data_IF_424678295892
#
_entry.id   IF_424678295892
#
_cell.length_a   1.000
_cell.length_b   1.000
_cell.length_c   1.000
_cell.angle_alpha   90.00
_cell.angle_beta   90.00
_cell.angle_gamma   90.00
#
_symmetry.space_group_name_H-M   'P 1'
#
loop_
_entity.id
_entity.type
_entity.pdbx_description
1 polymer ?
#
# COMPACT_ATOMS: atom_id res chain seq x y z
N UNK A 1 -29.67 -73.83 -7.51
CA UNK A 1 -28.58 -73.14 -7.19
C UNK A 1 -29.00 -71.97 -8.51
N UNK A 2 -29.55 -70.58 -8.05
CA UNK A 2 -28.99 -69.19 -7.83
C UNK A 2 -27.89 -68.95 -8.84
N UNK A 3 -28.58 -67.89 -9.87
CA UNK A 3 -28.19 -66.38 -9.35
C UNK A 3 -29.02 -65.43 -9.78
N UNK A 4 -29.60 -64.51 -9.73
CA UNK A 4 -30.50 -63.39 -9.59
C UNK A 4 -29.19 -62.08 -10.22
N UNK A 5 -29.21 -61.67 -10.64
CA UNK A 5 -28.22 -60.48 -11.49
C UNK A 5 -29.28 -59.42 -12.31
N UNK A 6 -30.24 -58.81 -12.10
CA UNK A 6 -30.55 -57.98 -11.27
C UNK A 6 -29.57 -56.49 -12.29
N UNK A 7 -30.22 -55.60 -13.08
CA UNK A 7 -30.28 -54.22 -13.75
C UNK A 7 -29.86 -53.83 -13.27
N UNK A 8 -28.58 -53.13 -13.60
CA UNK A 8 -28.31 -51.38 -12.58
C UNK A 8 -28.31 -50.36 -14.28
N UNK A 9 -28.76 -49.94 -14.54
CA UNK A 9 -29.14 -48.97 -15.33
C UNK A 9 -28.24 -47.82 -14.15
N UNK A 10 -27.01 -47.31 -14.49
CA UNK A 10 -26.43 -46.54 -14.27
C UNK A 10 -27.31 -45.22 -15.03
N UNK A 11 -27.99 -44.91 -13.89
CA UNK A 11 -28.18 -43.49 -14.30
C UNK A 11 -27.45 -42.23 -14.11
N UNK A 12 -27.20 -41.75 -15.29
CA UNK A 12 -26.25 -40.53 -15.03
C UNK A 12 -26.66 -39.20 -14.09
N UNK A 13 -26.09 -39.70 -12.88
CA UNK A 13 -26.64 -37.75 -11.84
C UNK A 13 -25.97 -36.64 -12.72
N UNK A 14 -26.90 -36.07 -13.33
CA UNK A 14 -26.67 -34.95 -13.51
C UNK A 14 -26.26 -34.33 -12.27
N UNK A 15 -25.06 -34.12 -12.28
CA UNK A 15 -24.43 -33.15 -11.33
C UNK A 15 -24.60 -31.66 -11.16
N UNK A 16 -25.70 -31.50 -10.32
CA UNK A 16 -26.08 -29.92 -10.39
C UNK A 16 -24.43 -29.67 -9.85
N UNK A 17 -24.15 -28.55 -10.95
CA UNK A 17 -23.13 -27.55 -10.52
C UNK A 17 -23.88 -26.78 -9.54
N UNK A 18 -23.38 -27.52 -8.07
CA UNK A 18 -23.36 -26.39 -6.74
C UNK A 18 -21.71 -25.61 -6.74
N UNK A 19 -22.28 -24.86 -7.26
CA UNK A 19 -21.24 -23.55 -6.93
C UNK A 19 -20.79 -23.28 -5.74
N UNK A 20 -20.11 -24.15 -4.88
CA UNK A 20 -19.72 -24.44 -3.77
C UNK A 20 -18.91 -23.40 -3.70
N UNK A 21 -19.40 -22.26 -3.69
CA UNK A 21 -17.80 -20.76 -3.04
C UNK A 21 -17.58 -21.15 -2.01
N UNK A 22 -15.87 -21.29 -2.17
CA UNK A 22 -14.72 -21.45 -0.95
C UNK A 22 -15.22 -20.33 -0.38
N UNK A 23 -15.68 -20.77 1.53
CA UNK A 23 -15.91 -19.38 2.17
C UNK A 23 -14.69 -19.43 2.97
N UNK A 24 -14.08 -18.94 2.64
CA UNK A 24 -12.48 -18.46 3.03
C UNK A 24 -12.66 -17.93 4.96
N UNK A 25 -13.58 -17.51 4.99
CA UNK A 25 -14.13 -17.27 6.14
C UNK A 25 -14.44 -17.55 7.66
N UNK A 26 -15.05 -18.96 6.50
CA UNK A 26 -15.75 -20.00 7.30
C UNK A 26 -14.27 -21.27 7.87
N UNK A 27 -13.40 -21.12 7.44
CA UNK A 27 -12.65 -22.17 7.58
C UNK A 27 -12.14 -21.62 9.09
N UNK A 28 -11.02 -22.69 9.96
CA UNK A 28 -10.49 -22.42 11.55
C UNK A 28 -9.44 -21.55 10.86
N UNK A 29 -9.58 -20.62 11.61
CA UNK A 29 -8.13 -19.45 11.88
C UNK A 29 -6.83 -20.01 11.26
N UNK A 30 -6.46 -20.98 11.73
CA UNK A 30 -4.85 -21.21 11.35
C UNK A 30 -5.18 -21.73 9.83
N UNK A 31 -5.75 -22.16 9.49
CA UNK A 31 -5.72 -22.86 7.87
C UNK A 31 -6.01 -21.38 7.68
N UNK A 32 -6.99 -20.64 7.78
CA UNK A 32 -7.46 -19.30 7.07
C UNK A 32 -5.96 -18.29 6.80
N UNK A 33 -5.41 -18.49 8.28
CA UNK A 33 -3.69 -18.00 7.91
C UNK A 33 -2.97 -18.45 6.56
N UNK A 34 -2.87 -20.15 6.87
CA UNK A 34 -1.78 -20.52 6.25
C UNK A 34 -2.11 -19.88 4.57
N UNK A 35 -3.59 -20.67 3.70
CA UNK A 35 -4.27 -20.49 2.84
C UNK A 35 -3.69 -18.91 2.34
N UNK A 36 -4.12 -17.47 3.26
CA UNK A 36 -3.71 -16.24 3.05
C UNK A 36 -2.49 -16.13 3.13
N UNK A 37 -1.89 -16.28 3.68
CA UNK A 37 0.08 -16.56 3.72
C UNK A 37 0.29 -16.98 2.39
N UNK A 38 0.10 -18.12 1.75
CA UNK A 38 0.43 -18.91 0.92
C UNK A 38 -0.30 -18.18 -0.76
N UNK A 39 -0.75 -17.13 -0.43
CA UNK A 39 -1.11 -16.15 -1.59
C UNK A 39 -0.09 -14.61 -1.75
N UNK A 40 0.16 -14.72 -3.17
CA UNK A 40 0.83 -13.17 -3.68
C UNK A 40 0.31 -12.40 -2.92
N UNK A 41 1.44 -10.94 -2.83
CA UNK A 41 1.20 -9.74 -2.14
C UNK A 41 0.21 -9.10 -2.64
N UNK A 42 -0.05 -9.33 -4.19
CA UNK A 42 -1.29 -8.80 -4.81
C UNK A 42 -2.52 -9.47 -4.55
N UNK A 43 -2.46 -10.55 -4.64
CA UNK A 43 -3.14 -11.62 -4.40
C UNK A 43 -3.58 -10.62 -3.08
N UNK A 44 -3.23 -10.81 -1.66
CA UNK A 44 -3.48 -10.52 -0.19
C UNK A 44 -3.90 -9.19 -0.23
N UNK A 45 -3.43 -8.22 -1.07
CA UNK A 45 -4.36 -6.92 -1.49
C UNK A 45 -5.75 -7.04 -1.82
N UNK A 46 -5.75 -7.79 -2.89
CA UNK A 46 -7.25 -7.80 -3.40
C UNK A 46 -7.87 -8.42 -2.39
N UNK A 47 -7.66 -8.93 -2.07
CA UNK A 47 -8.44 -9.72 -0.69
C UNK A 47 -8.58 -9.17 0.30
N UNK A 48 -7.73 -8.32 0.80
CA UNK A 48 -7.99 -7.32 1.19
C UNK A 48 -9.29 -5.55 1.03
N UNK A 49 -8.91 -5.88 0.11
CA UNK A 49 -9.91 -4.63 -0.86
C UNK A 49 -11.29 -5.51 -1.22
N UNK A 50 -11.57 -6.61 -0.62
CA UNK A 50 -12.63 -7.37 -1.14
C UNK A 50 -13.82 -7.04 -0.39
N UNK A 51 -13.50 -6.91 1.11
CA UNK A 51 -14.33 -6.58 2.46
C UNK A 51 -13.69 -5.64 3.29
N UNK A 52 -14.46 -4.81 4.52
CA UNK A 52 -14.14 -4.22 5.99
C UNK A 52 -13.73 -5.34 6.61
N UNK A 53 -13.75 -6.59 6.89
CA UNK A 53 -13.91 -7.33 7.19
C UNK A 53 -12.41 -8.19 7.06
N UNK A 54 -12.14 -8.88 5.55
CA UNK A 54 -11.24 -9.74 5.84
C UNK A 54 -10.00 -8.78 5.72
N UNK A 55 -10.19 -7.44 5.58
CA UNK A 55 -8.80 -6.51 5.72
C UNK A 55 -8.65 -5.85 7.15
N UNK A 56 -9.34 -6.03 7.85
CA UNK A 56 -9.12 -5.79 9.36
C UNK A 56 -8.50 -7.06 10.04
N UNK A 57 -8.47 -8.51 9.42
CA UNK A 57 -8.12 -9.14 9.52
C UNK A 57 -6.53 -9.65 8.86
N UNK A 58 -6.26 -9.00 7.89
CA UNK A 58 -5.02 -8.91 7.11
C UNK A 58 -4.06 -8.29 8.69
N UNK A 59 -4.20 -7.79 9.73
CA UNK A 59 -3.33 -7.41 10.51
C UNK A 59 -2.97 -8.77 11.35
N UNK A 60 -4.04 -9.77 11.66
CA UNK A 60 -3.73 -11.14 12.20
C UNK A 60 -2.89 -12.06 11.32
N UNK A 61 -2.94 -11.92 9.99
CA UNK A 61 -2.14 -12.86 8.97
C UNK A 61 -1.10 -11.95 8.83
N UNK A 62 -0.57 -10.95 9.05
CA UNK A 62 0.53 -9.87 8.51
C UNK A 62 1.00 -9.75 10.07
N UNK A 63 1.09 -10.54 10.89
CA UNK A 63 0.75 -10.04 12.52
C UNK A 63 2.53 -10.04 12.71
N UNK A 64 3.35 -10.00 11.89
CA UNK A 64 4.92 -9.66 11.81
C UNK A 64 5.34 -8.46 10.98
N UNK A 65 5.87 -7.47 11.09
CA UNK A 65 6.98 -6.59 10.30
C UNK A 65 7.52 -7.38 9.49
N UNK A 66 7.64 -6.29 8.10
CA UNK A 66 8.40 -7.09 7.20
C UNK A 66 8.52 -5.75 6.28
N UNK A 67 9.79 -5.87 5.94
CA UNK A 67 10.05 -5.09 4.05
C UNK A 67 9.90 -3.34 4.74
N UNK A 68 10.00 -2.51 3.73
CA UNK A 68 9.71 -1.70 3.82
C UNK A 68 8.89 -0.89 3.09
N UNK A 69 8.18 -0.04 3.17
CA UNK A 69 7.10 0.97 2.92
C UNK A 69 7.34 2.57 2.51
N UNK A 70 7.40 2.71 1.43
CA UNK A 70 7.39 4.11 0.64
C UNK A 70 6.95 4.58 -0.35
N UNK A 71 6.07 6.01 0.30
CA UNK A 71 4.95 6.61 -0.46
C UNK A 71 6.00 7.44 -0.77
N UNK A 72 5.23 7.49 -2.36
CA UNK A 72 5.95 9.01 -3.11
C UNK A 72 4.87 9.68 -3.40
N UNK A 73 4.68 10.92 -3.55
CA UNK A 73 4.05 12.09 -3.90
C UNK A 73 4.69 12.99 -4.48
N UNK A 74 4.17 13.41 -5.99
CA UNK A 74 4.67 14.33 -7.27
C UNK A 74 3.58 15.48 -7.32
N UNK A 75 2.14 16.12 -6.34
CA UNK A 75 1.29 16.65 -6.20
C UNK A 75 0.12 16.21 -6.90
N UNK A 76 0.52 15.56 -8.43
CA UNK A 76 -0.79 14.79 -8.88
C UNK A 76 -1.14 14.03 -8.65
N UNK A 77 0.13 13.18 -8.03
CA UNK A 77 -0.32 11.87 -7.91
C UNK A 77 0.15 11.22 -6.73
N UNK A 78 -0.40 10.41 -6.20
CA UNK A 78 0.27 9.46 -4.80
C UNK A 78 0.77 8.19 -4.77
N UNK A 79 1.33 7.54 -4.40
CA UNK A 79 1.36 6.43 -4.40
C UNK A 79 2.25 5.66 -3.21
N UNK A 80 1.85 4.25 -2.60
CA UNK A 80 2.57 3.39 -1.99
C UNK A 80 3.64 2.62 -2.71
N UNK A 81 4.64 2.44 -2.84
CA UNK A 81 5.68 1.19 -3.07
C UNK A 81 5.90 0.00 -2.21
N UNK A 82 5.68 -0.77 -2.30
CA UNK A 82 6.24 -2.06 -1.27
C UNK A 82 7.80 -2.88 -1.49
N UNK A 83 7.98 -3.67 -0.70
CA UNK A 83 9.10 -4.75 -1.03
C UNK A 83 9.08 -5.54 -2.42
N UNK A 84 8.00 -5.73 -2.33
CA UNK A 84 7.73 -6.46 -3.44
C UNK A 84 7.35 -5.38 -5.16
N UNK A 85 8.24 -4.81 -5.23
CA UNK A 85 8.19 -3.50 -6.18
C UNK A 85 6.52 -3.27 -6.56
N UNK A 86 5.40 -3.89 -6.12
CA UNK A 86 4.18 -3.64 -6.43
C UNK A 86 3.85 -1.62 -5.99
N UNK A 87 3.30 -1.03 -7.14
CA UNK A 87 3.06 0.18 -6.69
C UNK A 87 1.14 0.40 -6.55
N UNK A 88 0.76 0.45 -5.36
CA UNK A 88 -0.76 1.51 -5.59
C UNK A 88 -0.30 2.82 -5.55
N UNK A 89 -1.26 3.26 -6.88
CA UNK A 89 -1.12 4.59 -7.12
C UNK A 89 -2.36 5.31 -7.31
N UNK A 90 -2.77 6.33 -6.97
CA UNK A 90 -3.87 6.96 -7.42
C UNK A 90 -3.09 8.61 -7.77
N UNK A 91 -4.14 9.32 -8.78
CA UNK A 91 -4.24 10.63 -9.90
C UNK A 91 -4.06 10.22 -10.93
N UNK A 92 -3.53 11.66 -11.24
CA UNK A 92 -3.32 11.59 -12.95
C UNK A 92 -2.05 10.70 -13.10
N UNK A 93 -2.45 9.34 -13.66
CA UNK A 93 -0.86 9.24 -13.61
C UNK A 93 -0.86 8.68 -15.11
N UNK A 94 0.48 8.51 -15.94
CA UNK A 94 0.62 8.27 -17.16
C UNK A 94 0.73 6.23 -17.29
N UNK A 95 0.11 5.95 -17.74
CA UNK A 95 -0.40 4.06 -17.82
C UNK A 95 0.90 3.57 -18.87
N UNK A 96 2.05 3.18 -18.07
CA UNK A 96 3.33 2.56 -18.66
C UNK A 96 3.60 1.66 -17.91
N UNK A 97 3.29 1.39 -16.90
CA UNK A 97 3.70 0.32 -15.52
C UNK A 97 2.41 -0.96 -15.21
N UNK A 98 2.71 -2.05 -16.10
CA UNK A 98 2.10 -3.31 -15.06
C UNK A 98 2.10 -3.65 -14.09
N UNK A 99 3.07 -3.50 -13.31
CA UNK A 99 2.92 -3.69 -11.57
C UNK A 99 2.16 -3.10 -10.84
N UNK A 100 1.35 -1.78 -11.79
CA UNK A 100 0.61 -0.87 -10.70
C UNK A 100 -0.94 -1.04 -10.48
N UNK A 101 -1.64 -1.34 -9.42
CA UNK A 101 -2.77 -1.16 -8.84
C UNK A 101 -3.28 0.07 -8.71
N UNK A 102 -4.08 0.50 -9.70
CA UNK A 102 -4.88 1.78 -9.41
C UNK A 102 -6.42 1.33 -9.67
N UNK A 103 -7.10 0.55 -10.19
CA UNK A 103 -8.53 0.69 -10.39
C UNK A 103 -8.92 -0.27 -9.32
N UNK A 104 -8.59 -0.82 -8.92
CA UNK A 104 -8.56 -1.76 -8.02
C UNK A 104 -8.97 -1.21 -6.75
N UNK A 105 -8.24 -0.16 -6.41
CA UNK A 105 -8.22 0.60 -5.09
C UNK A 105 -9.07 1.13 -4.81
N UNK A 106 -10.29 1.37 -5.79
CA UNK A 106 -11.40 2.10 -5.64
C UNK A 106 -12.24 2.20 -3.84
N UNK A 107 -12.08 0.46 -3.47
CA UNK A 107 -12.66 0.43 -1.87
C UNK A 107 -11.92 1.06 -0.75
N UNK A 108 -10.70 1.48 -0.97
CA UNK A 108 -9.77 2.23 -0.60
C UNK A 108 -9.69 3.85 -0.66
N UNK A 109 -10.03 4.23 -1.92
CA UNK A 109 -10.11 5.66 -2.36
C UNK A 109 -11.59 6.28 -2.55
N UNK A 110 -11.43 7.33 -1.85
CA UNK A 110 -12.49 8.71 -2.36
C UNK A 110 -12.30 9.80 -3.00
N UNK A 111 -13.13 9.48 -4.14
CA UNK A 111 -13.14 10.63 -5.52
C UNK A 111 -13.18 11.95 -5.04
N UNK A 112 -14.12 12.41 -4.25
CA UNK A 112 -14.15 13.96 -3.36
C UNK A 112 -12.73 14.49 -2.86
N UNK A 113 -12.37 13.72 -2.61
CA UNK A 113 -10.87 13.79 -1.54
C UNK A 113 -9.70 14.44 -2.31
N UNK A 114 -8.58 15.34 -1.97
CA UNK A 114 -7.55 15.23 -2.18
C UNK A 114 -6.65 14.22 -2.96
N UNK A 115 -5.58 13.96 -3.94
CA UNK A 115 -4.51 13.19 -3.97
C UNK A 115 -3.74 13.24 -2.65
N UNK A 116 -3.57 14.30 -1.51
CA UNK A 116 -2.81 14.09 -0.44
C UNK A 116 -3.79 13.52 0.30
N UNK A 117 -4.99 13.65 0.55
CA UNK A 117 -5.80 13.16 1.38
C UNK A 117 -5.99 11.81 0.64
N UNK A 118 -6.57 11.65 -0.20
CA UNK A 118 -6.01 9.92 -0.88
C UNK A 118 -5.18 8.94 -0.13
N UNK A 119 -4.00 9.65 -0.63
CA UNK A 119 -2.12 9.40 -0.51
C UNK A 119 -2.53 9.06 1.19
N UNK A 120 -3.04 10.01 2.19
CA UNK A 120 -2.91 9.31 3.20
C UNK A 120 -3.52 8.40 4.03
N UNK A 121 -4.63 8.65 3.38
CA UNK A 121 -6.65 7.34 3.27
C UNK A 121 -5.50 5.62 3.12
N UNK A 122 -4.82 6.22 1.77
CA UNK A 122 -3.96 4.47 1.15
C UNK A 122 -3.29 4.39 2.13
N UNK A 123 -2.19 4.94 2.75
CA UNK A 123 -1.10 5.10 3.65
C UNK A 123 -1.69 4.16 4.86
N UNK A 124 -2.48 4.68 5.39
CA UNK A 124 -3.52 4.49 6.82
C UNK A 124 -3.65 2.90 6.52
N UNK A 125 -4.57 2.66 5.78
CA UNK A 125 -5.27 1.08 5.12
C UNK A 125 -4.63 0.35 5.06
N UNK A 126 -3.38 0.85 4.60
CA UNK A 126 -2.30 0.16 3.88
C UNK A 126 -1.21 -0.53 5.18
N UNK A 127 -1.27 0.65 5.97
CA UNK A 127 -0.32 0.11 7.44
C UNK A 127 -0.70 -0.84 7.83
N UNK A 128 -2.07 -0.81 8.30
CA UNK A 128 -2.94 -1.20 9.35
C UNK A 128 -3.05 -2.63 8.34
N UNK A 129 -3.79 -3.15 7.28
CA UNK A 129 -3.28 -4.28 6.99
C UNK A 129 -1.73 -5.11 6.77
N UNK A 130 -0.99 -4.86 6.53
CA UNK A 130 0.07 -5.17 6.25
C UNK A 130 1.32 -3.78 6.94
N UNK A 131 1.52 -4.25 8.35
CA UNK A 131 3.11 -3.83 8.97
C UNK A 131 4.22 -3.98 8.14
N UNK A 132 5.08 -3.05 8.07
CA UNK A 132 6.24 -2.68 7.67
C UNK A 132 7.41 -2.51 9.13
N UNK A 133 8.45 -2.67 8.98
CA UNK A 133 9.67 -2.33 9.73
C UNK A 133 9.97 -1.38 9.15
N UNK A 134 10.13 -0.29 8.30
CA UNK A 134 10.76 1.06 7.60
C UNK A 134 9.88 2.09 6.83
N UNK A 135 10.01 2.72 6.89
CA UNK A 135 9.33 3.83 6.27
C UNK A 135 9.54 4.80 5.27
N UNK A 136 9.11 4.96 4.07
CA UNK A 136 10.22 6.34 3.70
C UNK A 136 8.71 7.12 2.79
N UNK A 137 9.29 8.47 2.92
CA UNK A 137 8.43 9.48 2.10
C UNK A 137 9.41 9.84 1.25
N UNK A 138 9.12 10.09 0.52
CA UNK A 138 9.75 10.38 -0.92
C UNK A 138 8.68 11.24 -1.50
N UNK A 139 9.32 12.65 -1.98
CA UNK A 139 8.82 14.07 -2.30
C UNK A 139 9.23 14.84 -3.84
N UNK A 140 8.45 13.92 -4.89
CA UNK A 140 8.93 15.14 -5.66
C UNK A 140 8.19 16.10 -6.43
N UNK A 141 9.75 17.13 -6.72
CA UNK A 141 9.75 18.36 -6.79
C UNK A 141 9.39 18.76 -8.27
N UNK A 142 9.30 18.20 -9.19
CA UNK A 142 9.23 18.49 -10.59
C UNK A 142 7.78 19.62 -10.67
N UNK A 143 6.88 19.07 -10.00
CA UNK A 143 5.74 20.01 -10.11
C UNK A 143 5.49 20.47 -8.62
N UNK A 144 4.01 21.41 -8.70
CA UNK A 144 4.24 22.20 -7.84
C UNK A 144 3.58 21.11 -6.68
N UNK A 145 4.30 21.75 -4.87
CA UNK A 145 4.06 20.50 -3.98
C UNK A 145 3.59 21.31 -2.82
N UNK A 146 2.78 21.39 -2.12
CA UNK A 146 2.47 21.80 -0.70
C UNK A 146 3.65 20.60 0.42
N UNK A 147 4.92 21.08 0.56
CA UNK A 147 5.95 20.71 1.74
C UNK A 147 5.23 20.32 2.95
N UNK A 148 4.70 21.81 3.51
CA UNK A 148 4.67 22.03 4.35
C UNK A 148 2.87 20.72 4.98
N UNK A 149 2.32 21.25 3.87
CA UNK A 149 0.87 20.80 4.23
C UNK A 149 1.18 18.80 4.39
N UNK A 150 2.25 18.36 3.54
CA UNK A 150 2.91 17.15 3.96
C UNK A 150 3.43 16.34 5.21
N UNK A 151 4.02 17.72 6.05
CA UNK A 151 4.99 17.31 7.26
C UNK A 151 3.83 17.37 8.38
N UNK A 152 2.89 17.79 7.76
CA UNK A 152 1.63 17.78 9.49
C UNK A 152 0.89 16.63 8.43
N UNK A 153 0.84 15.47 7.83
CA UNK A 153 0.24 14.16 7.71
C UNK A 153 0.96 13.63 8.37
N UNK A 154 0.21 11.94 8.76
CA UNK A 154 0.51 10.86 9.66
C UNK A 154 1.58 9.80 8.85
N UNK A 155 1.49 10.40 6.97
CA UNK A 155 2.91 9.90 6.73
C UNK A 155 3.75 10.47 6.88
N UNK A 156 4.43 11.68 7.30
CA UNK A 156 5.69 12.63 7.91
C UNK A 156 5.79 11.63 9.09
N UNK A 157 5.03 11.76 10.28
CA UNK A 157 5.18 11.16 11.76
C UNK A 157 5.65 9.66 11.53
N UNK A 158 5.24 8.89 10.92
CA UNK A 158 5.58 7.71 10.49
C UNK A 158 6.97 7.29 9.63
N UNK A 159 7.59 8.28 8.99
CA UNK A 159 8.83 8.00 8.21
C UNK A 159 9.93 7.81 8.85
N UNK A 160 11.25 7.27 8.90
CA UNK A 160 12.29 7.21 9.38
C UNK A 160 13.19 8.06 8.31
N UNK A 161 12.67 8.26 6.83
CA UNK A 161 13.94 9.15 6.07
C UNK A 161 12.81 9.56 5.53
N UNK A 162 12.88 10.94 4.92
CA UNK A 162 12.55 11.89 3.97
C UNK A 162 13.44 12.01 2.73
N UNK A 163 12.99 11.84 1.66
CA UNK A 163 14.14 11.90 0.14
C UNK A 163 13.04 13.15 -0.84
N UNK A 164 13.56 14.04 -0.60
CA UNK A 164 13.48 15.02 -1.88
C UNK A 164 14.49 14.38 -3.26
N UNK A 165 13.22 14.48 -4.32
CA UNK A 165 13.77 13.81 -5.60
C UNK A 165 13.33 14.77 -6.74
N UNK A 166 14.63 14.82 -7.47
CA UNK A 166 13.97 15.95 -8.45
C UNK A 166 13.59 17.33 -8.66
N UNK A 167 14.10 17.95 -9.30
CA UNK A 167 13.40 19.45 -8.98
C UNK A 167 14.15 20.57 -7.99
N UNK A 168 13.63 21.66 -7.36
CA UNK A 168 14.32 22.61 -6.46
C UNK A 168 13.26 22.33 -5.12
N UNK A 169 14.17 22.04 -3.82
CA UNK A 169 13.87 22.79 -2.69
C UNK A 169 14.03 24.21 -2.54
N UNK A 170 12.97 25.01 -1.62
CA UNK A 170 13.07 26.14 -1.46
C UNK A 170 13.96 26.28 -0.19
N UNK A 171 14.06 27.57 0.62
CA UNK A 171 15.22 27.15 1.84
C UNK A 171 13.81 27.31 2.44
N UNK A 172 12.93 27.69 2.31
CA UNK A 172 11.54 27.84 3.41
C UNK A 172 10.53 26.67 3.79
N UNK A 173 10.98 25.35 2.89
CA UNK A 173 10.67 24.00 2.67
C UNK A 173 11.68 23.28 3.09
N UNK A 174 12.84 23.47 2.94
CA UNK A 174 13.89 22.69 3.79
C UNK A 174 13.97 22.98 5.17
N UNK A 175 14.20 24.37 5.79
CA UNK A 175 14.25 25.01 6.94
C UNK A 175 12.87 24.44 7.89
N UNK A 176 11.75 23.85 7.16
CA UNK A 176 10.70 23.65 7.56
C UNK A 176 10.97 21.90 8.47
N UNK A 177 11.49 21.27 6.74
CA UNK A 177 12.15 19.71 7.27
C UNK A 177 13.03 19.70 8.35
N UNK A 178 14.08 20.42 8.53
CA UNK A 178 14.82 20.62 9.70
C UNK A 178 14.44 20.85 10.74
N UNK A 179 13.79 21.58 10.87
CA UNK A 179 12.67 22.13 12.20
C UNK A 179 12.20 20.73 13.08
N UNK A 180 11.72 20.04 12.00
CA UNK A 180 10.84 19.15 12.46
C UNK A 180 11.57 17.60 12.33
N UNK A 181 12.93 17.56 12.03
CA UNK A 181 13.41 16.29 11.92
C UNK A 181 14.09 16.34 13.33
N UNK A 182 13.21 14.98 13.93
CA UNK A 182 14.23 14.49 15.51
C UNK A 182 15.41 13.46 14.77
N UNK A 183 16.06 13.58 16.11
CA UNK A 183 17.47 13.35 15.77
C UNK A 183 18.24 11.69 15.22
N UNK A 184 16.63 11.28 14.60
CA UNK A 184 16.33 9.63 14.25
C UNK A 184 16.12 9.59 13.00
N UNK A 185 15.70 10.71 12.25
CA UNK A 185 14.96 10.84 10.83
C UNK A 185 15.87 11.23 9.89
N UNK A 186 16.66 10.73 8.40
CA UNK A 186 17.23 10.78 7.35
C UNK A 186 16.90 11.81 6.89
N UNK A 187 17.31 12.45 6.00
CA UNK A 187 16.85 13.80 5.05
C UNK A 187 18.16 13.14 4.38
N UNK A 188 17.66 12.98 2.90
CA UNK A 188 18.19 12.48 1.46
C UNK A 188 17.63 13.40 0.58
N UNK A 189 18.42 13.67 -0.54
CA UNK A 189 18.18 14.92 -1.65
C UNK A 189 18.89 14.10 -2.78
N UNK A 190 18.05 13.66 -4.15
CA UNK A 190 18.21 12.61 -4.87
C UNK A 190 17.77 13.68 -6.69
N UNK A 191 19.03 13.85 -7.05
CA UNK A 191 19.01 14.78 -8.26
C UNK A 191 18.18 16.33 -7.94
N UNK A 192 18.01 17.12 -6.71
CA UNK A 192 17.39 17.77 -6.56
C UNK A 192 18.72 19.46 -6.22
N UNK A 193 17.96 20.43 -6.98
CA UNK A 193 18.91 21.40 -6.46
C UNK A 193 18.48 21.90 -5.24
N UNK A 194 20.28 22.20 -4.37
CA UNK A 194 19.59 22.87 -3.65
C UNK A 194 19.95 24.34 -3.46
N UNK A 195 19.18 24.55 -2.04
CA UNK A 195 19.25 26.50 -1.54
C UNK A 195 20.61 26.53 -1.82
N UNK A 196 21.01 27.76 -2.75
CA UNK A 196 22.31 28.87 -2.63
C UNK A 196 22.73 29.05 -1.22
N UNK A 197 24.22 28.75 -0.27
CA UNK A 197 24.33 29.17 0.73
C UNK A 197 23.52 28.91 1.98
N UNK A 198 22.72 27.48 1.82
CA UNK A 198 21.86 27.45 2.71
C UNK A 198 23.24 27.15 4.19
N UNK A 199 22.43 27.85 4.95
CA UNK A 199 23.37 27.31 6.78
C UNK A 199 21.59 27.23 7.65
N UNK A 200 21.55 26.39 8.30
CA UNK A 200 20.83 26.11 9.59
C UNK A 200 21.60 25.59 10.58
N UNK A 201 20.76 25.21 11.84
CA UNK A 201 21.48 25.02 12.89
C UNK A 201 21.40 23.53 12.82
N UNK A 202 20.52 22.71 12.52
CA UNK A 202 20.41 21.41 13.01
C UNK A 202 21.40 20.79 11.25
N UNK A 203 21.94 21.47 10.67
CA UNK A 203 23.10 20.45 9.46
C UNK A 203 24.31 20.45 10.02
N UNK A 204 24.23 19.34 10.59
CA UNK A 204 25.94 18.20 10.43
C UNK A 204 26.30 18.06 9.19
#
# INVERSE_FOLDING_TARGET
MNTILSFFNIEFQKSERSTTHFRLLEIPDVARINVIRSMDHMEQIKLALSSKRIERYMKVVNNKKSGYCEVRYTGSEGCIATSTDLLLCYGNHEPENPAMITRELKPWMNEELTVLENTVNLFERYRNAFPYEECRLVIHLKLPVNVKAILETPIYKHCTCVVFKKGKITKEDLDAVMDTAHNDRDIEMEDTGFPINYDHENVS
#
